data_IF_064959355369
#
_entry.id   IF_064959355369
#
_cell.length_a   1.000
_cell.length_b   1.000
_cell.length_c   1.000
_cell.angle_alpha   90.00
_cell.angle_beta   90.00
_cell.angle_gamma   90.00
#
_symmetry.space_group_name_H-M   'P 1'
#
loop_
_entity.id
_entity.type
_entity.pdbx_description
1 polymer ?
#
# COMPACT_ATOMS: atom_id res chain seq x y z
N UNK A 1 3.97 30.35 -23.26
CA UNK A 1 3.03 30.64 -22.06
C UNK A 1 1.92 29.49 -21.99
N UNK A 2 1.44 28.97 -23.01
CA UNK A 2 0.95 27.85 -22.57
C UNK A 2 0.86 26.72 -21.20
N UNK A 3 2.63 26.06 -21.62
CA UNK A 3 2.69 25.41 -20.61
C UNK A 3 2.81 25.55 -19.23
N UNK A 4 3.05 26.77 -18.89
CA UNK A 4 3.26 27.29 -17.01
C UNK A 4 1.52 27.54 -16.90
N UNK A 5 0.72 27.89 -17.63
CA UNK A 5 -0.79 27.99 -16.92
C UNK A 5 -1.53 26.43 -17.14
N UNK A 6 -1.18 25.45 -17.82
CA UNK A 6 -1.86 24.34 -17.59
C UNK A 6 -0.93 23.59 -16.45
N UNK A 7 0.80 23.42 -15.71
CA UNK A 7 1.28 23.04 -14.96
C UNK A 7 0.60 23.57 -14.04
N UNK A 8 0.21 25.44 -13.49
CA UNK A 8 -0.24 26.13 -12.85
C UNK A 8 -2.41 25.25 -11.83
N UNK A 9 -2.36 25.30 -13.32
CA UNK A 9 -4.13 24.21 -13.05
C UNK A 9 -3.87 23.08 -12.85
N UNK A 10 -2.84 22.54 -13.50
CA UNK A 10 -3.05 20.94 -12.86
C UNK A 10 -2.00 20.96 -11.50
N UNK A 11 -1.40 21.71 -10.68
CA UNK A 11 -1.06 22.17 -9.59
C UNK A 11 -1.80 22.56 -8.42
N UNK A 12 -3.01 22.97 -8.83
CA UNK A 12 -4.19 23.59 -7.93
C UNK A 12 -5.35 22.26 -7.83
N UNK A 13 -5.47 21.70 -9.30
CA UNK A 13 -6.54 20.58 -8.85
C UNK A 13 -5.86 19.25 -8.31
N UNK A 14 -4.20 19.35 -8.19
CA UNK A 14 -3.48 18.14 -7.80
C UNK A 14 -4.06 18.55 -6.15
N UNK A 15 -3.51 19.61 -5.39
CA UNK A 15 -3.45 20.72 -3.96
C UNK A 15 -4.99 20.06 -2.86
N UNK A 16 -6.05 20.02 -4.25
CA UNK A 16 -7.85 19.56 -3.89
C UNK A 16 -8.10 18.12 -3.96
N UNK A 17 -7.27 17.39 -4.84
CA UNK A 17 -7.69 15.95 -4.84
C UNK A 17 -6.42 15.04 -3.59
N UNK A 18 -5.20 15.65 -3.41
CA UNK A 18 -4.85 15.23 -2.28
C UNK A 18 -5.43 15.62 -0.86
N UNK A 19 -6.27 16.69 -0.88
CA UNK A 19 -6.74 17.18 0.24
C UNK A 19 -8.06 16.25 0.39
N UNK A 20 -8.74 15.72 0.09
CA UNK A 20 -10.00 15.25 -0.58
C UNK A 20 -9.67 14.03 -0.18
N UNK A 21 -8.61 13.53 -0.81
CA UNK A 21 -8.26 12.30 -0.51
C UNK A 21 -7.59 11.80 1.19
N UNK A 22 -6.74 12.87 1.21
CA UNK A 22 -6.86 12.46 2.64
C UNK A 22 -7.38 12.54 4.00
N UNK A 23 -8.60 13.95 3.67
CA UNK A 23 -9.51 13.91 4.48
C UNK A 23 -10.51 12.72 4.26
N UNK A 24 -11.02 11.88 3.32
CA UNK A 24 -11.42 10.71 2.78
C UNK A 24 -10.86 9.93 3.63
N UNK A 25 -9.61 9.26 4.05
CA UNK A 25 -9.06 8.75 4.68
C UNK A 25 -9.14 8.85 5.86
N UNK A 26 -8.79 9.74 6.60
CA UNK A 26 -9.53 10.35 7.96
C UNK A 26 -10.47 9.80 8.43
N UNK A 27 -12.21 10.06 8.03
CA UNK A 27 -13.22 9.84 7.86
C UNK A 27 -13.00 8.32 7.87
N UNK A 28 -12.49 7.83 6.94
CA UNK A 28 -12.40 5.82 6.98
C UNK A 28 -11.64 5.57 8.32
N UNK A 29 -10.83 6.02 8.56
CA UNK A 29 -9.77 5.59 10.08
C UNK A 29 -10.76 5.98 11.08
N UNK A 30 -11.52 6.97 11.36
CA UNK A 30 -12.68 7.05 12.09
C UNK A 30 -14.21 6.17 12.30
N UNK A 31 -14.41 5.78 10.88
CA UNK A 31 -15.29 5.08 10.55
C UNK A 31 -14.87 3.44 11.73
N UNK A 32 -13.86 3.12 10.43
CA UNK A 32 -12.80 1.58 10.35
C UNK A 32 -12.88 1.58 12.34
N UNK A 33 -12.24 2.40 13.06
CA UNK A 33 -11.80 2.19 14.45
C UNK A 33 -13.09 1.40 15.06
N UNK A 34 -14.01 2.15 15.06
CA UNK A 34 -15.16 1.40 15.23
C UNK A 34 -15.66 -0.02 15.41
N UNK A 35 -15.50 -0.86 14.25
CA UNK A 35 -15.18 -2.02 14.00
C UNK A 35 -13.71 -2.81 14.46
N UNK A 36 -13.03 -2.16 14.69
CA UNK A 36 -11.89 -2.90 15.41
C UNK A 36 -11.98 -3.50 16.90
N UNK A 37 -13.23 -3.14 17.50
CA UNK A 37 -13.18 -2.91 19.22
C UNK A 37 -13.21 -4.41 19.97
N UNK A 38 -13.71 -5.17 18.53
CA UNK A 38 -13.83 -6.99 19.07
C UNK A 38 -13.21 -7.53 17.80
N UNK A 39 -12.01 -8.62 17.88
CA UNK A 39 -11.81 -9.25 16.99
C UNK A 39 -12.98 -9.67 16.52
N UNK A 40 -13.28 -9.51 15.43
CA UNK A 40 -14.31 -9.52 14.36
C UNK A 40 -13.44 -10.41 13.10
N UNK A 41 -14.57 -11.12 11.75
CA UNK A 41 -13.92 -11.51 10.67
C UNK A 41 -14.09 -10.07 9.55
N UNK A 42 -14.45 -8.87 10.01
CA UNK A 42 -14.98 -8.16 9.14
C UNK A 42 -13.05 -7.31 8.76
N UNK A 43 -12.21 -7.14 9.64
CA UNK A 43 -11.04 -6.76 9.02
C UNK A 43 -10.28 -7.57 8.30
N UNK A 44 -10.71 -9.02 8.38
CA UNK A 44 -10.01 -10.03 7.38
C UNK A 44 -10.65 -10.13 6.02
N UNK A 45 -12.52 -9.78 5.90
CA UNK A 45 -12.64 -9.56 4.71
C UNK A 45 -12.05 -8.27 4.10
N UNK A 46 -12.12 -7.33 4.64
CA UNK A 46 -12.22 -5.92 4.14
C UNK A 46 -11.27 -5.78 3.13
N UNK A 47 -9.80 -6.58 4.04
CA UNK A 47 -8.14 -6.98 2.97
C UNK A 47 -8.52 -7.45 1.59
N UNK A 48 -9.09 -8.58 1.88
CA UNK A 48 -9.78 -9.28 0.71
C UNK A 48 -10.44 -8.43 -0.31
N UNK A 49 -11.27 -7.76 -0.03
CA UNK A 49 -11.94 -6.43 -0.93
C UNK A 49 -11.47 -5.30 -1.64
N UNK A 50 -10.02 -4.93 -0.82
CA UNK A 50 -9.16 -4.16 -0.93
C UNK A 50 -8.56 -4.71 -2.27
N UNK A 51 -8.26 -5.66 -2.48
CA UNK A 51 -7.50 -6.43 -3.82
C UNK A 51 -8.14 -6.16 -5.15
N UNK A 52 -9.30 -6.82 -5.49
CA UNK A 52 -10.20 -5.78 -6.14
C UNK A 52 -10.42 -4.46 -6.70
N UNK A 53 -10.71 -4.19 -5.61
CA UNK A 53 -10.80 -2.59 -5.45
C UNK A 53 -9.70 -1.96 -6.12
N UNK A 54 -8.70 -2.34 -5.33
CA UNK A 54 -7.03 -1.79 -6.04
C UNK A 54 -6.58 -1.95 -7.58
N UNK A 55 -7.18 -2.97 -8.05
CA UNK A 55 -7.21 -3.84 -9.69
C UNK A 55 -8.31 -2.94 -10.59
N UNK A 56 -9.34 -3.09 -10.18
CA UNK A 56 -10.51 -2.29 -10.92
C UNK A 56 -10.16 -0.19 -11.26
N UNK A 57 -9.38 0.29 -10.18
CA UNK A 57 -8.58 1.52 -10.18
C UNK A 57 -7.99 1.34 -11.76
N UNK A 58 -6.77 0.25 -11.04
CA UNK A 58 -5.36 0.41 -12.17
C UNK A 58 -5.65 -0.10 -13.76
N UNK A 59 -7.37 -0.82 -13.79
CA UNK A 59 -7.96 -0.88 -14.87
C UNK A 59 -8.50 0.49 -15.57
N UNK A 60 -9.22 0.60 -14.92
CA UNK A 60 -9.90 1.96 -15.60
C UNK A 60 -8.40 2.38 -15.97
N UNK A 61 -8.12 3.10 -14.86
CA UNK A 61 -6.74 3.91 -14.73
C UNK A 61 -6.31 3.78 -16.68
N UNK A 62 -5.87 2.38 -17.01
CA UNK A 62 -5.09 2.09 -18.05
C UNK A 62 -6.32 2.82 -18.99
N UNK A 63 -7.42 2.09 -19.34
CA UNK A 63 -8.67 2.44 -19.95
C UNK A 63 -8.14 3.74 -20.65
N UNK A 64 -8.04 4.87 -19.73
CA UNK A 64 -7.97 6.37 -19.54
C UNK A 64 -6.51 6.94 -19.79
N UNK A 65 -5.86 5.99 -19.95
CA UNK A 65 -4.20 6.61 -20.38
C UNK A 65 -4.08 6.80 -22.07
N UNK A 66 -3.29 8.13 -22.57
CA UNK A 66 -2.92 8.34 -23.42
C UNK A 66 -2.15 7.55 -24.56
N UNK A 67 -2.02 6.63 -23.73
CA UNK A 67 -0.73 5.60 -24.30
C UNK A 67 -1.31 4.20 -24.27
N UNK A 68 -1.21 3.38 -25.18
CA UNK A 68 -1.37 2.37 -24.76
C UNK A 68 -0.45 1.48 -23.57
N UNK A 69 -0.89 1.51 -22.60
CA UNK A 69 -0.31 0.69 -21.33
C UNK A 69 -0.44 -0.80 -21.28
N UNK A 70 0.63 -1.19 -20.69
CA UNK A 70 0.40 -2.86 -20.49
C UNK A 70 1.39 -3.05 -19.84
N UNK A 71 1.07 -3.83 -18.69
CA UNK A 71 1.40 -3.81 -17.40
C UNK A 71 2.69 -5.14 -17.41
N UNK A 72 2.63 -6.03 -18.50
CA UNK A 72 3.97 -6.87 -19.36
C UNK A 72 5.33 -5.45 -19.12
N UNK A 73 4.86 -4.72 -19.80
CA UNK A 73 5.91 -3.78 -20.09
C UNK A 73 6.33 -2.92 -19.18
N UNK A 74 5.04 -1.87 -18.86
CA UNK A 74 5.07 -0.46 -17.80
C UNK A 74 4.69 -0.57 -16.51
N UNK A 75 5.46 -0.36 -15.49
CA UNK A 75 4.97 -0.28 -14.65
C UNK A 75 3.55 0.73 -14.03
N UNK A 76 2.60 -0.09 -13.16
CA UNK A 76 1.31 0.21 -12.86
C UNK A 76 1.81 2.43 -12.67
N UNK A 77 2.75 2.04 -12.10
CA UNK A 77 3.38 3.56 -11.16
C UNK A 77 3.30 4.42 -12.53
N UNK A 78 3.67 4.28 -13.70
CA UNK A 78 3.80 5.16 -14.71
C UNK A 78 2.19 6.05 -15.44
N UNK A 79 1.10 4.94 -15.05
CA UNK A 79 0.00 5.55 -15.21
C UNK A 79 -0.30 7.12 -13.71
N UNK A 80 0.44 7.45 -13.20
CA UNK A 80 0.20 8.29 -12.40
C UNK A 80 1.25 9.36 -12.80
N UNK A 81 1.86 9.25 -13.74
CA UNK A 81 2.46 10.39 -14.12
C UNK A 81 1.47 11.42 -15.32
N UNK A 82 1.92 12.44 -14.86
CA UNK A 82 0.67 14.08 -15.44
C UNK A 82 0.63 13.69 -17.03
N UNK A 83 2.29 13.76 -17.69
CA UNK A 83 2.01 14.06 -18.71
C UNK A 83 3.62 13.06 -19.47
N UNK A 84 3.04 12.29 -20.30
CA UNK A 84 3.66 11.28 -20.85
C UNK A 84 3.70 11.51 -22.84
N UNK A 85 4.32 11.21 -23.42
CA UNK A 85 4.67 11.45 -25.10
C UNK A 85 4.54 12.69 -25.04
N UNK A 86 4.33 13.88 -24.59
CA UNK A 86 3.94 15.53 -25.12
C UNK A 86 2.58 15.66 -25.03
N UNK A 87 1.73 14.64 -24.33
CA UNK A 87 0.31 14.40 -24.27
C UNK A 87 -0.60 14.54 -22.58
N UNK A 88 -1.06 15.22 -22.26
CA UNK A 88 -1.61 15.29 -20.71
C UNK A 88 -2.23 13.70 -20.89
N UNK A 89 -1.78 13.42 -19.18
CA UNK A 89 -2.66 11.98 -18.92
C UNK A 89 -3.25 12.53 -17.28
N UNK A 90 -3.89 13.31 -17.64
CA UNK A 90 -4.45 13.92 -16.06
C UNK A 90 -5.38 12.73 -15.68
N UNK A 91 -6.39 12.49 -16.52
CA UNK A 91 -7.62 11.49 -16.71
C UNK A 91 -6.80 10.22 -15.74
N UNK A 92 -5.70 9.44 -16.34
CA UNK A 92 -4.88 7.98 -15.79
C UNK A 92 -4.47 8.21 -14.31
N UNK A 93 -4.07 9.37 -14.55
CA UNK A 93 -3.34 9.62 -13.39
C UNK A 93 -4.56 9.74 -11.95
N UNK A 94 -5.78 10.51 -12.04
CA UNK A 94 -6.59 10.64 -11.49
C UNK A 94 -7.35 9.29 -11.05
N UNK A 95 -7.56 7.94 -11.80
CA UNK A 95 -7.79 6.97 -11.85
C UNK A 95 -7.04 5.71 -10.97
N UNK A 96 -5.57 6.59 -11.27
CA UNK A 96 -4.65 5.38 -10.42
C UNK A 96 -4.58 5.38 -9.09
N UNK A 97 -4.86 7.01 -8.61
CA UNK A 97 -5.08 7.30 -7.16
C UNK A 97 -6.15 6.39 -6.07
N UNK A 98 -6.78 5.52 -7.03
CA UNK A 98 -7.85 4.70 -6.34
C UNK A 98 -6.75 3.02 -5.66
N UNK A 99 -5.95 3.11 -6.62
CA UNK A 99 -4.91 2.29 -6.45
C UNK A 99 -3.92 2.24 -4.90
N UNK A 100 -3.21 3.45 -4.76
CA UNK A 100 -2.96 4.14 -3.86
C UNK A 100 -3.53 4.07 -2.63
N UNK A 101 -4.81 4.82 -2.57
CA UNK A 101 -6.14 4.45 -1.59
C UNK A 101 -5.98 3.66 -1.09
N UNK A 102 -6.05 2.16 -1.95
CA UNK A 102 -6.30 0.88 -1.58
C UNK A 102 -5.63 0.28 -0.80
N UNK A 103 -4.22 0.82 -0.97
CA UNK A 103 -3.03 0.01 -0.63
C UNK A 103 -2.82 0.88 0.80
N UNK A 104 -3.09 2.29 0.94
CA UNK A 104 -3.29 3.34 2.44
C UNK A 104 -4.00 2.59 3.28
N UNK A 105 -5.30 1.97 2.81
CA UNK A 105 -6.08 1.92 3.67
C UNK A 105 -5.71 -0.23 4.17
N UNK A 106 -4.99 -0.88 3.20
CA UNK A 106 -4.47 -2.26 3.52
C UNK A 106 -3.78 -1.54 5.03
N UNK A 107 -2.52 -0.93 4.94
CA UNK A 107 -1.72 -0.84 5.95
C UNK A 107 -2.07 0.44 7.03
N UNK A 108 -3.52 0.85 7.17
CA UNK A 108 -4.34 1.67 8.02
C UNK A 108 -5.22 0.07 8.57
N UNK A 109 -5.80 -0.82 8.55
CA UNK A 109 -6.00 -1.96 8.72
C UNK A 109 -5.24 -3.05 9.57
N UNK A 110 -4.19 -2.64 9.23
CA UNK A 110 -3.13 -3.85 10.07
C UNK A 110 -2.29 -2.96 11.24
N UNK A 111 -2.35 -1.64 10.43
CA UNK A 111 -1.83 -0.75 11.84
C UNK A 111 -3.09 -0.34 12.83
N UNK A 112 -4.23 -0.43 12.80
CA UNK A 112 -5.85 -0.49 13.79
C UNK A 112 -5.60 -1.75 14.07
N UNK A 113 -5.15 -3.02 13.80
CA UNK A 113 -5.20 -4.32 14.55
C UNK A 113 -4.00 -4.63 15.51
N UNK A 114 -2.82 -3.87 15.05
CA UNK A 114 -1.85 -4.06 16.23
C UNK A 114 -2.31 -2.84 16.89
N UNK A 115 -2.56 -1.86 16.84
CA UNK A 115 -3.04 -0.95 17.81
C UNK A 115 -4.13 -1.03 18.89
N UNK A 116 -4.89 -1.99 18.29
CA UNK A 116 -6.09 -2.51 19.61
C UNK A 116 -5.96 -3.23 20.27
N UNK A 117 -5.27 -4.83 19.51
CA UNK A 117 -5.18 -6.19 19.90
C UNK A 117 -3.82 -6.05 20.89
N UNK A 118 -2.88 -5.44 20.48
CA UNK A 118 -1.14 -5.79 20.77
C UNK A 118 -0.71 -4.35 21.97
N UNK A 119 -1.60 -4.04 22.29
CA UNK A 119 -1.23 -2.45 22.95
C UNK A 119 0.08 -2.83 24.08
N UNK A 120 -0.19 -4.08 24.47
CA UNK A 120 0.98 -4.77 25.53
C UNK A 120 2.57 -4.40 24.79
N UNK A 121 2.52 -4.81 23.83
CA UNK A 121 3.82 -5.17 23.50
C UNK A 121 4.19 -3.80 22.20
N UNK A 122 5.14 -3.02 23.27
CA UNK A 122 5.62 -1.51 22.07
C UNK A 122 6.04 -1.77 21.06
N UNK A 123 6.51 -2.91 20.61
CA UNK A 123 7.45 -3.07 19.44
C UNK A 123 6.11 -3.16 18.03
N UNK A 124 5.21 -3.83 18.76
CA UNK A 124 4.05 -4.06 17.36
C UNK A 124 3.41 -2.43 17.62
N UNK A 125 3.47 -1.76 18.51
CA UNK A 125 2.93 -0.05 18.48
C UNK A 125 3.87 0.73 18.01
N UNK A 126 5.04 0.60 18.17
CA UNK A 126 6.25 1.31 16.92
C UNK A 126 5.58 0.94 15.26
N UNK A 127 5.69 -0.04 15.28
CA UNK A 127 5.01 -1.11 13.82
C UNK A 127 4.22 -0.45 13.21
N UNK A 128 2.84 -0.23 14.24
CA UNK A 128 1.46 0.39 13.94
C UNK A 128 2.08 1.57 13.53
N UNK A 129 2.92 2.31 13.90
CA UNK A 129 2.85 4.09 13.97
C UNK A 129 3.78 4.21 12.16
N UNK A 130 4.97 3.21 12.03
CA UNK A 130 4.90 2.70 10.79
C UNK A 130 4.25 2.78 9.50
N UNK A 131 3.21 1.61 9.44
CA UNK A 131 2.42 1.76 9.13
C UNK A 131 1.14 2.59 8.59
N UNK A 132 0.98 3.54 9.35
CA UNK A 132 -0.01 4.90 9.53
C UNK A 132 1.24 6.10 8.53
N UNK A 133 2.67 5.98 8.63
CA UNK A 133 3.26 6.40 7.92
C UNK A 133 3.56 5.90 6.80
N UNK A 134 3.37 4.71 6.57
CA UNK A 134 3.41 3.84 4.96
C UNK A 134 1.92 4.55 4.23
N UNK A 135 0.88 4.15 4.61
CA UNK A 135 -0.46 4.98 4.56
C UNK A 135 -0.31 6.38 4.17
N UNK A 136 0.36 7.39 4.54
CA UNK A 136 0.40 8.56 4.25
C UNK A 136 1.47 8.98 2.93
N UNK A 137 2.70 7.95 3.34
CA UNK A 137 3.45 7.62 2.03
C UNK A 137 2.99 7.08 0.67
N UNK A 138 2.10 6.20 0.76
CA UNK A 138 1.37 5.55 -0.03
C UNK A 138 0.24 6.76 -1.03
N UNK A 139 -0.43 7.37 -0.45
CA UNK A 139 -1.08 8.56 -0.94
C UNK A 139 0.06 9.50 -1.40
N UNK A 140 0.92 9.79 -1.40
CA UNK A 140 1.97 10.88 -1.62
C UNK A 140 2.53 10.09 -2.84
N UNK A 141 2.70 8.96 -2.70
CA UNK A 141 3.12 7.73 -4.18
C UNK A 141 2.51 8.29 -5.40
N UNK A 142 0.79 7.78 -5.11
CA UNK A 142 -0.46 8.30 -5.84
C UNK A 142 0.15 9.69 -6.61
N UNK A 143 0.01 10.60 -5.70
CA UNK A 143 -0.52 12.58 -5.86
C UNK A 143 0.96 12.64 -6.36
N UNK A 144 2.58 12.25 -6.17
CA UNK A 144 3.76 12.72 -6.53
C UNK A 144 4.40 11.99 -8.13
N UNK A 145 4.06 12.91 -8.95
CA UNK A 145 4.58 11.90 -10.56
C UNK A 145 5.62 11.49 -10.44
N UNK A 146 5.53 9.93 -10.83
CA UNK A 146 6.65 9.09 -10.48
C UNK A 146 7.91 9.71 -11.76
N UNK A 147 8.93 10.21 -11.33
CA UNK A 147 10.13 10.81 -12.03
C UNK A 147 11.44 10.11 -10.77
N UNK A 148 12.37 9.21 -11.47
CA UNK A 148 13.03 8.83 -11.10
C UNK A 148 14.55 9.42 -11.09
N UNK A 149 14.56 10.13 -11.75
CA UNK A 149 15.48 11.83 -11.26
C UNK A 149 15.03 12.81 -10.68
N UNK A 150 13.54 13.07 -9.95
CA UNK A 150 13.46 13.25 -8.96
C UNK A 150 13.76 13.42 -7.47
N UNK A 151 14.65 13.48 -6.76
CA UNK A 151 15.38 12.89 -5.40
C UNK A 151 14.39 12.80 -4.41
N UNK A 152 12.96 13.59 -4.25
CA UNK A 152 11.39 13.20 -3.68
C UNK A 152 11.24 12.16 -4.08
N UNK A 153 10.66 11.67 -4.93
CA UNK A 153 10.47 10.28 -5.62
C UNK A 153 11.04 9.06 -4.94
N UNK A 154 12.29 9.31 -5.39
CA UNK A 154 12.94 8.04 -5.02
C UNK A 154 13.17 8.67 -3.33
N UNK A 155 13.44 8.87 -2.43
CA UNK A 155 13.32 8.99 -1.12
C UNK A 155 11.93 8.35 -0.48
N UNK A 156 10.92 9.02 -0.98
CA UNK A 156 9.13 8.51 -0.97
C UNK A 156 9.51 6.73 -1.30
N UNK A 157 9.95 6.49 -2.48
CA UNK A 157 9.52 4.99 -2.62
C UNK A 157 10.68 4.20 -1.72
N UNK A 158 12.09 4.83 -1.24
CA UNK A 158 13.10 3.96 -0.82
C UNK A 158 12.45 3.98 0.99
N UNK A 159 12.11 4.73 1.47
CA UNK A 159 11.58 4.95 2.62
C UNK A 159 9.81 3.88 2.98
N UNK A 160 8.89 4.10 2.25
CA UNK A 160 7.62 3.10 1.55
C UNK A 160 7.99 1.83 1.77
N UNK A 161 9.51 1.34 0.48
CA UNK A 161 9.67 -0.08 0.87
C UNK A 161 10.39 -0.61 1.60
N UNK A 162 11.15 0.08 2.72
CA UNK A 162 11.93 0.10 3.49
C UNK A 162 11.05 -0.29 4.72
N UNK A 163 10.20 0.57 4.78
CA UNK A 163 9.22 0.50 5.88
C UNK A 163 8.01 -1.11 5.82
N UNK A 164 7.72 -1.48 4.51
CA UNK A 164 7.21 -2.85 3.92
C UNK A 164 8.23 -3.85 4.74
N UNK A 165 9.45 -3.93 4.30
CA UNK A 165 10.44 -4.47 4.69
C UNK A 165 10.53 -4.98 6.17
N UNK A 166 10.40 -3.88 6.91
CA UNK A 166 10.81 -3.77 8.39
C UNK A 166 9.63 -4.20 9.22
N UNK A 167 8.59 -3.71 8.33
CA UNK A 167 6.92 -4.16 8.96
C UNK A 167 6.88 -5.68 9.24
N UNK A 168 7.28 -5.99 7.82
CA UNK A 168 7.32 -7.59 7.69
C UNK A 168 8.15 -8.32 8.80
N UNK A 169 9.16 -7.93 8.42
CA UNK A 169 10.38 -8.57 9.29
C UNK A 169 9.58 -8.85 11.18
N UNK A 170 9.17 -7.72 11.44
CA UNK A 170 8.97 -7.47 12.80
C UNK A 170 7.83 -8.29 12.95
N UNK A 171 6.88 -8.14 11.66
CA UNK A 171 5.43 -9.57 12.02
C UNK A 171 5.87 -10.66 11.70
N UNK A 172 7.07 -11.25 11.09
CA UNK A 172 7.30 -12.44 10.79
C UNK A 172 7.99 -13.04 11.89
N UNK A 173 8.70 -12.42 12.66
CA UNK A 173 9.45 -12.26 14.23
C UNK A 173 8.41 -12.82 15.29
N UNK A 174 7.39 -12.05 15.23
CA UNK A 174 6.68 -12.20 15.98
C UNK A 174 5.28 -13.31 15.78
N UNK A 175 4.96 -13.63 14.85
CA UNK A 175 4.84 -15.23 14.23
C UNK A 175 5.49 -15.87 14.63
N UNK A 176 6.12 -16.15 14.59
CA UNK A 176 7.46 -17.13 14.92
C UNK A 176 7.58 -17.51 16.72
N UNK A 177 7.46 -16.26 17.25
CA UNK A 177 7.92 -15.87 18.45
C UNK A 177 6.42 -16.58 18.99
N UNK A 178 5.11 -16.38 18.57
CA UNK A 178 3.65 -17.09 19.43
C UNK A 178 3.54 -18.31 18.31
N UNK A 179 4.12 -18.29 17.70
CA UNK A 179 4.25 -19.82 17.16
C UNK A 179 4.65 -21.17 17.87
N UNK A 180 5.83 -20.78 18.88
CA UNK A 180 6.03 -21.43 19.98
C UNK A 180 5.50 -21.26 21.11
N UNK A 181 4.24 -20.89 20.79
CA UNK A 181 3.68 -20.70 22.36
C UNK A 181 1.64 -21.62 21.85
N UNK A 182 1.61 -21.00 19.95
CA UNK A 182 0.36 -20.89 20.01
C UNK A 182 -0.06 -21.79 18.67
N UNK A 183 -0.48 -22.47 18.47
CA UNK A 183 -0.74 -23.66 17.30
C UNK A 183 -1.59 -22.62 16.31
N UNK A 184 -2.14 -21.81 16.77
CA UNK A 184 -2.81 -20.89 15.98
C UNK A 184 -2.58 -20.10 15.08
N UNK A 185 -0.98 -20.07 14.89
CA UNK A 185 -0.86 -19.20 13.44
C UNK A 185 -0.92 -19.49 12.61
N UNK A 186 -2.05 -19.63 11.62
CA UNK A 186 -2.19 -19.97 10.39
C UNK A 186 -0.73 -20.34 9.29
N UNK A 187 -0.41 -21.21 8.84
CA UNK A 187 0.50 -21.21 7.36
C UNK A 187 0.88 -20.33 6.52
N UNK A 188 -0.53 -20.24 6.10
CA UNK A 188 -0.86 -18.93 5.34
C UNK A 188 -0.10 -17.42 5.83
N UNK A 189 -0.21 -16.81 7.28
CA UNK A 189 0.58 -16.35 8.02
C UNK A 189 2.03 -15.84 7.23
N UNK A 190 2.71 -17.46 7.34
CA UNK A 190 4.24 -17.26 7.37
C UNK A 190 4.61 -17.44 5.79
N UNK A 191 3.75 -17.90 4.81
CA UNK A 191 3.63 -17.96 3.57
C UNK A 191 3.60 -16.28 3.09
N UNK A 192 2.01 -15.42 3.44
CA UNK A 192 2.24 -14.27 3.11
C UNK A 192 3.19 -12.97 3.49
N UNK A 193 3.75 -13.28 4.30
CA UNK A 193 4.79 -12.61 5.14
C UNK A 193 6.42 -13.14 4.03
N UNK A 194 6.75 -14.21 3.56
CA UNK A 194 7.78 -14.62 2.88
C UNK A 194 7.66 -13.81 1.49
N UNK A 195 6.18 -14.22 0.99
CA UNK A 195 6.05 -13.47 -0.43
C UNK A 195 6.03 -11.97 -0.50
N UNK A 196 5.26 -11.47 0.75
CA UNK A 196 5.42 -9.99 0.94
C UNK A 196 7.22 -9.38 0.93
N UNK A 197 7.76 -10.17 1.62
CA UNK A 197 9.34 -9.92 1.59
C UNK A 197 9.99 -9.99 0.18
N UNK A 198 10.05 -11.20 -0.39
CA UNK A 198 10.73 -11.57 -1.39
C UNK A 198 10.07 -10.54 -2.74
N UNK A 199 8.16 -9.83 -2.56
CA UNK A 199 8.08 -9.63 -3.68
C UNK A 199 8.72 -7.86 -3.26
N UNK A 200 8.43 -7.35 -2.39
CA UNK A 200 8.98 -6.14 -1.62
C UNK A 200 10.68 -5.84 -2.08
N UNK A 201 11.50 -6.97 -1.83
CA UNK A 201 13.13 -6.69 -1.82
C UNK A 201 13.44 -7.29 -3.79
N UNK A 202 12.42 -7.39 -4.20
CA UNK A 202 12.75 -7.75 -5.89
C UNK A 202 12.53 -6.74 -6.28
N UNK A 203 11.11 -6.39 -6.25
CA UNK A 203 11.24 -4.76 -6.73
C UNK A 203 11.60 -3.51 -6.14
N UNK A 204 12.32 -3.67 -5.11
CA UNK A 204 13.40 -3.15 -4.68
C UNK A 204 14.34 -2.48 -5.33
N UNK A 205 14.83 -4.14 -5.55
CA UNK A 205 16.35 -4.14 -6.80
C UNK A 205 15.88 -4.26 -8.08
N UNK A 206 15.20 -4.01 -8.15
CA UNK A 206 14.53 -3.92 -9.57
C UNK A 206 14.69 -2.23 -10.27
N UNK A 207 13.84 -1.81 -9.12
CA UNK A 207 13.66 -0.53 -9.02
C UNK A 207 15.11 0.34 -8.77
N UNK A 208 16.15 -0.41 -8.12
CA UNK A 208 17.39 0.58 -7.98
C UNK A 208 18.46 -0.54 -9.50
N UNK A 209 18.47 -1.57 -9.40
CA UNK A 209 18.60 -2.00 -11.10
C UNK A 209 18.48 -1.26 -12.15
N UNK A 210 17.12 -0.70 -12.07
CA UNK A 210 16.27 -0.17 -13.37
C UNK A 210 16.07 -1.63 -13.98
N UNK A 211 16.02 -2.73 -14.23
CA UNK A 211 15.94 -3.67 -14.54
C UNK A 211 15.10 -4.82 -14.58
N UNK A 212 13.99 -4.81 -15.50
CA UNK A 212 12.64 -5.24 -15.21
C UNK A 212 11.68 -5.05 -14.41
N UNK A 213 11.81 -3.86 -14.29
CA UNK A 213 10.76 -3.12 -12.79
C UNK A 213 9.19 -3.58 -12.57
N UNK A 214 8.99 -3.45 -14.39
CA UNK A 214 7.82 -3.74 -14.55
C UNK A 214 7.35 -5.15 -13.97
N UNK A 215 7.66 -6.34 -14.38
CA UNK A 215 7.25 -7.53 -13.96
C UNK A 215 7.70 -7.57 -12.62
N UNK A 216 8.57 -7.16 -11.92
CA UNK A 216 8.59 -7.08 -10.47
C UNK A 216 7.60 -6.16 -9.51
N UNK A 217 7.16 -5.16 -10.19
CA UNK A 217 6.13 -4.39 -9.56
C UNK A 217 4.49 -5.16 -9.50
N UNK A 218 4.33 -5.80 -11.00
CA UNK A 218 3.67 -6.54 -10.73
C UNK A 218 3.19 -8.04 -9.90
N UNK A 219 4.58 -8.53 -9.60
CA UNK A 219 4.49 -9.30 -8.75
C UNK A 219 5.01 -8.97 -7.22
N UNK A 220 5.63 -8.08 -6.63
CA UNK A 220 5.16 -7.26 -5.51
C UNK A 220 3.53 -6.96 -4.79
N UNK A 221 2.77 -6.31 -6.18
CA UNK A 221 1.31 -5.86 -6.41
C UNK A 221 0.80 -7.03 -5.42
N UNK A 222 0.99 -8.13 -6.28
CA UNK A 222 0.06 -9.19 -5.72
C UNK A 222 0.65 -9.81 -4.69
N UNK A 223 2.25 -9.80 -4.57
CA UNK A 223 2.38 -9.98 -3.16
C UNK A 223 2.25 -9.30 -1.48
N UNK A 224 2.04 -8.12 -2.39
CA UNK A 224 1.48 -7.25 -0.86
C UNK A 224 0.39 -7.58 -0.75
N UNK A 225 -0.73 -7.52 -1.36
CA UNK A 225 -1.74 -7.56 -0.92
C UNK A 225 -2.27 -9.02 -0.20
N UNK A 226 -1.74 -10.02 -0.83
CA UNK A 226 -1.87 -11.42 -0.32
C UNK A 226 -1.14 -11.34 1.17
N UNK A 227 0.19 -11.08 0.98
CA UNK A 227 1.09 -10.81 2.13
C UNK A 227 -0.06 -9.64 3.71
N UNK A 228 0.09 -9.02 3.10
CA UNK A 228 -0.77 -8.15 4.23
C UNK A 228 -2.09 -8.90 4.69
N UNK A 229 -3.21 -9.10 3.68
CA UNK A 229 -4.31 -10.30 4.28
C UNK A 229 -3.85 -11.28 4.77
N UNK A 230 -2.85 -12.05 4.79
CA UNK A 230 -2.43 -13.69 5.58
C UNK A 230 -1.52 -12.92 6.70
N UNK A 231 -0.73 -11.80 6.81
CA UNK A 231 -0.48 -11.07 7.79
C UNK A 231 -1.57 -10.87 9.05
N UNK A 232 -2.56 -10.06 8.69
CA UNK A 232 -3.91 -9.68 9.18
C UNK A 232 -4.35 -10.64 9.25
N UNK A 233 -4.54 -11.99 8.54
CA UNK A 233 -5.53 -12.93 9.43
C UNK A 233 -4.17 -13.70 10.41
N UNK A 234 -3.38 -13.75 10.28
CA UNK A 234 -2.33 -14.34 11.66
C UNK A 234 -2.66 -13.80 12.51
N UNK A 235 -2.40 -12.19 12.43
CA UNK A 235 -3.12 -11.50 13.89
C UNK A 235 -4.46 -11.28 14.60
N UNK A 236 -5.25 -11.64 13.95
CA UNK A 236 -6.25 -11.70 14.13
C UNK A 236 -6.69 -13.21 14.96
N UNK A 237 -6.00 -13.79 14.39
CA UNK A 237 -6.04 -15.26 15.21
C UNK A 237 -5.36 -15.59 16.18
N UNK A 238 -4.21 -14.61 16.30
CA UNK A 238 -3.60 -14.32 17.68
C UNK A 238 -4.13 -13.35 18.67
N UNK A 239 -4.65 -12.69 18.20
CA UNK A 239 -5.76 -11.35 18.86
C UNK A 239 -6.59 -12.21 19.54
N UNK A 240 -7.26 -13.14 19.16
CA UNK A 240 -8.81 -13.64 19.56
C UNK A 240 -8.12 -14.96 21.15
N UNK A 241 -7.05 -15.53 20.72
CA UNK A 241 -6.03 -16.21 21.89
C UNK A 241 -5.82 -15.41 23.17
N UNK A 242 -5.23 -14.60 22.59
CA UNK A 242 -4.87 -13.59 23.98
C UNK A 242 -5.91 -12.31 24.75
N UNK A 243 -7.35 -12.43 23.97
CA UNK A 243 -8.30 -11.44 24.51
C UNK A 243 -9.22 -12.80 25.32
N UNK A 244 -8.66 -13.66 25.31
CA UNK A 244 -8.75 -14.98 26.72
C UNK A 244 -8.20 -14.79 27.70
#
# INVERSE_FOLDING_TARGET
>A
MNKIILDKKASFNFRIVAGIEFISILIILVILDQFFLVPSIIPQWTCVFLIPFSYIWVIIAKQKAVYPHSFKKHPVCYLGQSFVFGKDNHQAMLWVQGFFIGLALDYIITGLLLRNYFLFNPYLQITACGLYLGAVLAIFMGIVPIDLYRKFHLITTFTLFGLHITTTIVILSYFIYMGHYSVFVPIIAYVGCAVHLIGSTLYLIAYITQRKASLFQNAWFFGTFIGLWACNTGLIEIAKVISV
#
